data_IF_398295272898
#
_entry.id   IF_398295272898
#
_cell.length_a   1.000
_cell.length_b   1.000
_cell.length_c   1.000
_cell.angle_alpha   90.00
_cell.angle_beta   90.00
_cell.angle_gamma   90.00
#
_symmetry.space_group_name_H-M   'P 1'
#
loop_
_entity.id
_entity.type
_entity.pdbx_description
1 polymer ?
#
# COMPACT_ATOMS: atom_id res chain seq x y z
N UNK A 1 -15.20 -6.45 61.49
CA UNK A 1 -15.40 -7.18 60.43
C UNK A 1 -14.69 -8.44 60.87
N UNK A 2 -15.27 -9.69 61.23
CA UNK A 2 -14.77 -10.32 61.99
C UNK A 2 -13.70 -11.11 61.20
N UNK A 3 -12.10 -11.48 61.59
CA UNK A 3 -11.49 -11.82 60.17
C UNK A 3 -11.65 -13.49 60.43
N UNK A 4 -12.62 -14.59 60.99
CA UNK A 4 -13.12 -15.73 61.09
C UNK A 4 -14.37 -15.49 60.40
N UNK A 5 -15.51 -14.14 59.98
CA UNK A 5 -16.31 -14.54 59.11
C UNK A 5 -15.80 -14.43 57.62
N UNK A 6 -14.48 -13.64 57.21
CA UNK A 6 -13.82 -13.55 56.20
C UNK A 6 -13.40 -15.19 55.78
N UNK A 7 -13.40 -15.80 56.44
CA UNK A 7 -12.61 -17.27 56.07
C UNK A 7 -13.78 -18.52 56.09
N UNK A 8 -14.66 -17.57 56.33
CA UNK A 8 -15.56 -19.14 56.15
C UNK A 8 -16.54 -18.23 54.62
N UNK A 9 -16.71 -17.17 54.34
CA UNK A 9 -17.00 -16.45 53.22
C UNK A 9 -16.27 -17.11 51.86
N UNK A 10 -14.78 -17.46 52.33
CA UNK A 10 -13.73 -17.26 51.56
C UNK A 10 -14.03 -19.26 51.35
N UNK A 11 -14.31 -19.68 52.44
CA UNK A 11 -14.46 -21.06 52.14
C UNK A 11 -15.55 -21.69 51.61
N UNK A 12 -17.05 -21.62 51.57
CA UNK A 12 -18.25 -21.28 50.73
C UNK A 12 -17.84 -21.21 49.56
N UNK A 13 -17.59 -20.47 48.93
CA UNK A 13 -17.25 -19.82 47.21
C UNK A 13 -16.01 -21.07 47.22
N UNK A 14 -14.98 -21.59 47.27
CA UNK A 14 -14.32 -22.38 46.87
C UNK A 14 -15.34 -24.19 46.85
N UNK A 15 -16.20 -23.92 47.54
CA UNK A 15 -17.05 -25.20 47.01
C UNK A 15 -18.16 -24.69 46.19
N UNK A 16 -18.74 -23.89 45.79
CA UNK A 16 -19.49 -23.41 44.77
C UNK A 16 -18.80 -24.17 42.99
N UNK A 17 -17.31 -24.19 43.02
CA UNK A 17 -16.72 -24.06 42.33
C UNK A 17 -16.19 -25.53 41.38
N UNK A 18 -17.20 -26.41 42.19
CA UNK A 18 -16.69 -27.78 41.90
C UNK A 18 -18.02 -28.85 41.20
N UNK A 19 -19.27 -28.16 41.46
CA UNK A 19 -20.51 -29.24 41.05
C UNK A 19 -20.38 -29.25 39.28
N UNK A 20 -19.70 -29.59 39.27
CA UNK A 20 -19.70 -30.61 37.57
C UNK A 20 -21.19 -31.04 37.59
N UNK A 21 -21.77 -30.67 36.30
CA UNK A 21 -22.89 -30.88 35.81
C UNK A 21 -22.68 -32.32 34.62
N UNK A 22 -22.19 -33.75 35.43
CA UNK A 22 -22.23 -34.75 34.45
C UNK A 22 -23.28 -34.56 33.49
N UNK A 23 -23.18 -34.43 32.32
CA UNK A 23 -23.64 -34.61 30.97
C UNK A 23 -23.45 -35.76 30.06
N UNK A 24 -24.77 -36.93 29.76
CA UNK A 24 -24.31 -38.00 29.13
C UNK A 24 -23.76 -38.26 27.74
N UNK A 25 -22.75 -38.84 27.26
CA UNK A 25 -22.68 -38.54 25.99
C UNK A 25 -22.98 -38.51 25.10
N UNK A 26 -23.14 -37.24 24.57
CA UNK A 26 -23.75 -36.40 23.33
C UNK A 26 -22.44 -37.40 22.31
N UNK A 27 -23.00 -37.77 21.59
CA UNK A 27 -22.77 -38.42 20.45
C UNK A 27 -21.74 -37.23 19.25
N UNK A 28 -20.50 -38.07 18.68
CA UNK A 28 -20.09 -37.27 18.02
C UNK A 28 -21.09 -36.40 16.51
N UNK A 29 -20.87 -35.42 16.94
CA UNK A 29 -21.68 -34.75 15.91
C UNK A 29 -20.31 -33.62 15.69
N UNK A 30 -19.97 -33.46 13.93
CA UNK A 30 -19.02 -32.67 13.22
C UNK A 30 -20.03 -31.30 13.26
N UNK A 31 -19.67 -30.12 14.19
CA UNK A 31 -20.08 -29.35 14.01
C UNK A 31 -19.56 -28.23 13.00
N UNK A 32 -20.61 -28.52 11.65
CA UNK A 32 -19.89 -27.57 11.03
C UNK A 32 -20.84 -26.42 11.13
N UNK A 33 -19.33 -25.24 11.73
CA UNK A 33 -19.48 -24.15 11.93
C UNK A 33 -20.48 -23.56 10.25
N UNK A 34 -21.31 -22.88 10.49
CA UNK A 34 -22.04 -21.63 9.73
C UNK A 34 -21.18 -21.16 8.81
N UNK A 35 -21.12 -21.35 7.60
CA UNK A 35 -20.18 -20.39 6.92
C UNK A 35 -20.14 -18.69 7.28
N UNK A 36 -19.36 -18.68 8.25
CA UNK A 36 -19.26 -16.98 8.16
C UNK A 36 -19.39 -16.24 6.78
N UNK A 37 -20.19 -15.10 6.67
CA UNK A 37 -20.62 -14.35 6.06
C UNK A 37 -19.18 -13.75 5.17
N UNK A 38 -19.27 -13.61 3.67
CA UNK A 38 -17.67 -13.43 3.09
C UNK A 38 -17.99 -11.73 3.19
N UNK A 39 -16.23 -11.34 3.74
CA UNK A 39 -16.30 -10.06 4.17
C UNK A 39 -15.36 -9.26 2.96
N UNK A 40 -15.71 -8.74 2.53
CA UNK A 40 -14.85 -7.67 0.56
C UNK A 40 -14.31 -6.82 1.65
N UNK A 41 -13.03 -6.80 1.24
CA UNK A 41 -11.67 -5.61 1.33
C UNK A 41 -11.34 -5.26 0.79
N UNK A 42 -12.30 -3.75 0.16
CA UNK A 42 -11.15 -2.88 -0.87
C UNK A 42 -10.01 -2.05 -0.47
N UNK A 43 -9.10 -2.36 -1.05
CA UNK A 43 -8.13 -1.14 -1.09
C UNK A 43 -7.65 -0.67 -2.51
N UNK A 44 -7.39 0.66 -2.49
CA UNK A 44 -6.84 1.21 -3.36
C UNK A 44 -5.83 1.18 -3.41
N UNK A 45 -4.65 1.73 -4.43
CA UNK A 45 -2.95 1.37 -4.33
C UNK A 45 -2.83 2.35 -5.48
N UNK A 46 -1.58 2.51 -4.54
CA UNK A 46 0.03 2.75 -5.59
C UNK A 46 0.41 1.57 -6.78
N UNK A 47 0.28 1.60 -7.90
CA UNK A 47 1.24 0.58 -8.83
C UNK A 47 2.58 0.27 -8.08
N UNK A 48 3.23 1.12 -7.57
CA UNK A 48 4.41 0.21 -7.16
C UNK A 48 4.63 -0.58 -5.76
N UNK A 49 3.12 -0.63 -5.51
CA UNK A 49 2.92 -1.38 -4.47
C UNK A 49 1.98 -2.79 -4.67
N UNK A 50 1.90 -2.90 -5.96
CA UNK A 50 1.14 -3.98 -6.34
C UNK A 50 1.98 -5.52 -5.66
N UNK A 51 3.42 -5.75 -5.73
CA UNK A 51 4.19 -6.70 -5.07
C UNK A 51 3.91 -7.32 -4.05
N UNK A 52 4.18 -5.98 -3.23
CA UNK A 52 4.16 -6.14 -1.78
C UNK A 52 2.54 -6.37 -1.23
N UNK A 53 1.90 -5.71 -1.71
CA UNK A 53 0.10 -5.72 -1.44
C UNK A 53 -0.28 -6.98 -1.92
N UNK A 54 0.01 -7.61 -2.98
CA UNK A 54 -0.09 -8.87 -3.41
C UNK A 54 0.87 -10.14 -2.41
N UNK A 55 2.11 -9.97 -1.59
CA UNK A 55 2.42 -11.01 -1.15
C UNK A 55 1.18 -10.98 0.46
N UNK A 56 1.27 -9.61 1.23
CA UNK A 56 0.14 -9.31 2.19
C UNK A 56 -1.19 -9.79 1.83
N UNK A 57 -1.97 -9.66 0.68
CA UNK A 57 -3.27 -10.20 0.81
C UNK A 57 -3.40 -11.89 0.87
N UNK A 58 -2.31 -12.53 0.41
CA UNK A 58 -2.23 -13.53 0.60
C UNK A 58 -2.09 -14.10 2.02
N UNK A 59 -1.19 -13.65 2.85
CA UNK A 59 -0.84 -13.78 4.19
C UNK A 59 -2.37 -13.58 5.06
N UNK A 60 -2.92 -12.60 4.45
CA UNK A 60 -4.29 -12.22 5.08
C UNK A 60 -5.44 -12.58 5.26
N UNK A 61 -5.22 -12.88 3.99
CA UNK A 61 -6.71 -14.17 3.91
C UNK A 61 -6.26 -15.71 4.39
N UNK A 62 -4.92 -16.03 4.31
CA UNK A 62 -4.70 -17.06 5.33
C UNK A 62 -5.06 -17.02 6.72
N UNK A 63 -4.90 -16.16 7.05
CA UNK A 63 -5.07 -15.50 8.61
C UNK A 63 -6.63 -15.05 9.07
N UNK A 64 -7.54 -14.72 7.74
CA UNK A 64 -8.89 -14.34 7.97
C UNK A 64 -10.31 -15.33 6.30
N UNK A 65 -9.78 -16.50 6.59
CA UNK A 65 -10.37 -17.18 5.94
C UNK A 65 -12.11 -16.65 5.49
N UNK A 66 -12.22 -16.21 5.57
CA UNK A 66 -13.64 -15.41 5.72
C UNK A 66 -13.58 -13.91 4.92
N UNK A 67 -12.24 -13.11 4.32
CA UNK A 67 -12.08 -11.96 3.90
C UNK A 67 -11.42 -12.20 2.97
N UNK A 68 -11.83 -11.53 1.24
CA UNK A 68 -11.89 -11.43 0.23
C UNK A 68 -11.07 -10.26 -0.47
N UNK A 69 -10.27 -10.22 0.07
CA UNK A 69 -9.02 -8.66 0.14
C UNK A 69 -8.74 -8.25 -1.71
N UNK A 70 -10.07 -7.32 -2.23
CA UNK A 70 -9.95 -6.51 -3.53
C UNK A 70 -9.18 -5.55 -4.12
N UNK A 71 -7.95 -5.70 -4.33
CA UNK A 71 -7.19 -4.66 -4.85
C UNK A 71 -7.49 -4.10 -6.30
N UNK A 72 -7.53 -2.37 -6.31
CA UNK A 72 -7.14 -1.75 -7.56
C UNK A 72 -5.97 -0.93 -7.65
N UNK A 73 -5.01 -1.50 -8.49
CA UNK A 73 -3.85 -1.12 -8.59
C UNK A 73 -3.68 0.50 -9.96
N UNK A 74 -3.27 1.61 -9.28
CA UNK A 74 -3.31 2.29 -10.02
C UNK A 74 -2.48 3.79 -9.47
N UNK A 75 -2.20 4.64 -10.37
CA UNK A 75 -1.24 6.01 -9.94
C UNK A 75 -2.08 6.55 -8.86
N UNK A 76 -1.14 7.01 -7.95
CA UNK A 76 -1.97 7.72 -6.70
C UNK A 76 -2.73 8.44 -6.30
N UNK A 77 -2.47 9.21 -7.55
CA UNK A 77 -3.72 10.70 -7.56
C UNK A 77 -4.59 10.47 -7.99
N UNK A 78 -4.53 9.00 -9.33
CA UNK A 78 -5.57 8.35 -9.61
C UNK A 78 -6.36 7.60 -8.15
N UNK A 79 -5.68 6.80 -7.79
CA UNK A 79 -6.55 5.81 -6.94
C UNK A 79 -7.37 6.87 -5.53
N UNK A 80 -6.82 8.10 -5.46
CA UNK A 80 -7.43 9.29 -4.24
C UNK A 80 -8.17 9.75 -4.90
N UNK A 81 -8.37 10.05 -6.80
CA UNK A 81 -9.67 10.17 -6.77
C UNK A 81 -11.17 9.60 -7.30
N UNK A 82 -10.41 8.10 -7.29
CA UNK A 82 -11.62 7.08 -7.16
C UNK A 82 -12.67 7.28 -6.13
N UNK A 83 -12.13 7.50 -5.06
CA UNK A 83 -12.69 8.04 -3.45
C UNK A 83 -13.59 9.48 -3.56
N UNK A 84 -12.65 10.43 -4.11
CA UNK A 84 -12.88 11.75 -4.06
C UNK A 84 -13.71 12.26 -4.78
N UNK A 85 -13.43 12.15 -6.11
CA UNK A 85 -13.87 12.43 -7.75
C UNK A 85 -15.30 11.55 -7.73
N UNK A 86 -15.11 10.31 -7.95
CA UNK A 86 -15.73 9.29 -8.68
C UNK A 86 -16.57 8.61 -7.42
N UNK A 87 -16.72 9.17 -5.79
CA UNK A 87 -17.48 8.53 -4.86
C UNK A 87 -17.69 7.01 -4.62
N UNK A 88 -16.30 5.87 -5.12
CA UNK A 88 -15.69 5.13 -4.84
C UNK A 88 -15.65 5.04 -3.24
N UNK A 89 -16.08 3.52 -2.90
CA UNK A 89 -15.75 3.14 -1.14
C UNK A 89 -14.87 2.28 -1.41
N UNK A 90 -13.55 3.02 -0.53
CA UNK A 90 -12.90 1.58 -0.38
C UNK A 90 -12.40 2.08 1.37
N UNK A 91 -11.83 0.26 1.32
CA UNK A 91 -11.38 0.32 3.10
C UNK A 91 -9.82 1.07 3.65
N UNK A 92 -9.22 0.61 2.84
CA UNK A 92 -8.10 1.04 2.78
C UNK A 92 -7.28 1.89 1.50
N UNK A 93 -6.48 2.84 1.34
CA UNK A 93 -6.06 3.54 0.59
C UNK A 93 -4.66 3.62 1.29
N UNK A 94 -3.85 3.20 -0.22
CA UNK A 94 -2.10 3.38 0.12
C UNK A 94 -1.70 4.06 -0.98
N UNK A 95 -0.67 5.30 -0.75
CA UNK A 95 -0.24 6.08 -1.83
C UNK A 95 1.41 6.14 -1.77
N UNK A 96 1.91 6.03 -2.97
CA UNK A 96 3.11 6.47 -3.11
C UNK A 96 3.49 7.74 -2.24
N UNK A 97 2.77 8.85 -2.63
CA UNK A 97 2.76 10.24 -1.72
C UNK A 97 2.08 10.14 -0.76
N UNK A 98 2.43 10.45 0.47
CA UNK A 98 1.71 10.63 1.46
C UNK A 98 0.99 12.00 1.59
N UNK A 99 1.35 12.83 0.92
CA UNK A 99 1.05 14.12 1.38
C UNK A 99 -0.44 14.35 0.51
N UNK A 100 -0.51 13.11 -0.79
CA UNK A 100 -2.07 12.94 -1.29
C UNK A 100 -3.04 13.18 -0.42
N UNK A 101 -3.17 12.47 0.86
CA UNK A 101 -4.05 11.76 1.82
C UNK A 101 -4.57 13.41 2.48
N UNK A 102 -3.34 14.29 2.86
CA UNK A 102 -4.00 14.85 4.07
C UNK A 102 -4.29 16.07 2.99
N UNK A 103 -3.79 16.46 1.55
CA UNK A 103 -4.29 17.46 0.77
C UNK A 103 -5.53 17.26 -0.24
N UNK A 104 -6.25 16.27 -0.19
CA UNK A 104 -7.18 16.06 -0.86
C UNK A 104 -8.33 15.02 -0.51
N UNK A 105 -7.96 14.16 0.97
CA UNK A 105 -8.93 13.60 1.46
C UNK A 105 -9.41 14.39 3.20
N UNK A 106 -8.67 15.35 2.93
CA UNK A 106 -8.98 15.77 4.78
C UNK A 106 -9.86 16.67 4.57
N UNK A 107 -11.16 16.75 5.80
CA UNK A 107 -11.35 16.02 6.53
C UNK A 107 -12.57 15.00 5.79
N UNK A 108 -12.79 15.40 5.07
CA UNK A 108 -14.44 14.45 3.79
C UNK A 108 -14.18 13.33 4.41
N UNK A 109 -12.69 12.44 3.75
CA UNK A 109 -12.66 11.31 3.81
C UNK A 109 -11.75 10.38 4.16
N UNK A 110 -11.30 11.04 5.19
CA UNK A 110 -10.06 10.55 6.01
C UNK A 110 -9.47 11.77 7.17
N UNK A 111 -9.43 10.96 8.28
CA UNK A 111 -9.00 11.79 9.52
C UNK A 111 -6.96 11.72 10.14
N UNK A 112 -6.75 10.49 9.12
CA UNK A 112 -5.24 10.41 9.63
C UNK A 112 -4.26 9.57 8.64
N UNK A 113 -3.04 9.57 8.68
CA UNK A 113 -2.61 8.84 7.44
C UNK A 113 -0.88 7.98 8.29
N UNK A 114 -1.00 7.25 7.94
CA UNK A 114 0.99 6.69 8.57
C UNK A 114 1.45 6.59 7.30
N UNK A 115 2.83 7.15 7.26
CA UNK A 115 4.23 6.77 6.74
C UNK A 115 4.62 5.46 7.38
N UNK A 116 4.83 4.65 6.65
CA UNK A 116 5.23 3.44 6.48
C UNK A 116 6.16 3.01 5.79
N UNK A 117 6.80 3.49 4.17
CA UNK A 117 7.71 3.38 3.61
C UNK A 117 8.39 4.33 2.90
N UNK A 118 9.49 4.61 2.42
CA UNK A 118 10.05 5.02 1.41
C UNK A 118 10.83 4.35 0.10
N UNK A 119 11.07 5.05 -0.82
CA UNK A 119 11.62 4.98 -2.02
C UNK A 119 12.21 5.93 -2.33
N UNK A 120 13.31 5.09 -3.81
CA UNK A 120 14.39 6.37 -4.31
C UNK A 120 14.10 6.07 -5.78
N UNK A 121 14.04 7.37 -6.25
CA UNK A 121 14.23 7.19 -7.89
C UNK A 121 15.26 6.93 -8.34
N UNK A 122 15.28 6.11 -9.60
CA UNK A 122 16.51 5.33 -10.22
C UNK A 122 16.04 5.99 -11.73
N UNK A 123 17.07 5.30 -12.46
CA UNK A 123 16.96 5.22 -14.05
C UNK A 123 17.38 3.54 -14.12
N UNK A 124 15.80 3.12 -14.62
CA UNK A 124 16.17 1.57 -14.81
C UNK A 124 16.57 1.92 -16.16
N UNK A 125 17.39 0.39 -16.71
CA UNK A 125 17.68 -0.50 -18.01
C UNK A 125 18.41 -1.13 -18.36
N UNK A 126 18.25 -1.69 -19.28
CA UNK A 126 18.23 -3.22 -19.68
C UNK A 126 19.87 -2.99 -20.53
N UNK A 127 20.58 -4.19 -19.84
CA UNK A 127 21.82 -4.29 -20.26
C UNK A 127 22.23 -4.46 -21.94
N UNK A 128 20.90 -5.39 -22.77
CA UNK A 128 21.15 -6.14 -23.76
C UNK A 128 20.14 -5.27 -24.23
N UNK A 129 18.99 -4.66 -24.22
CA UNK A 129 18.20 -3.65 -24.52
C UNK A 129 18.49 -2.52 -25.18
N UNK A 130 18.55 -1.70 -23.80
CA UNK A 130 18.97 -0.22 -24.22
C UNK A 130 20.34 0.40 -24.63
N UNK A 131 20.34 1.45 -25.55
CA UNK A 131 21.23 2.09 -25.93
C UNK A 131 21.78 2.86 -24.92
N UNK A 132 23.19 2.52 -24.91
CA UNK A 132 24.04 2.96 -24.57
C UNK A 132 24.45 2.23 -22.67
N UNK A 133 23.97 1.45 -22.77
CA UNK A 133 24.00 0.67 -21.65
C UNK A 133 25.51 0.20 -20.42
N UNK A 134 26.20 0.26 -21.75
CA UNK A 134 27.69 -0.05 -21.16
C UNK A 134 27.94 0.99 -20.88
N UNK A 135 27.96 2.29 -21.28
CA UNK A 135 28.54 4.01 -21.14
C UNK A 135 27.78 4.63 -20.05
N UNK A 136 26.49 4.48 -19.82
CA UNK A 136 26.03 5.15 -18.54
C UNK A 136 26.14 4.90 -17.46
N UNK A 137 26.58 5.98 -17.02
CA UNK A 137 26.92 6.14 -15.38
C UNK A 137 26.10 7.34 -14.52
N UNK A 138 26.22 7.55 -13.38
CA UNK A 138 25.71 8.50 -12.36
C UNK A 138 25.96 9.78 -12.96
N UNK A 139 27.32 10.19 -13.58
CA UNK A 139 27.83 11.56 -14.06
C UNK A 139 27.34 11.95 -15.28
N UNK A 140 26.97 10.93 -16.38
CA UNK A 140 26.20 11.31 -17.50
C UNK A 140 24.66 10.83 -18.04
N UNK A 141 24.17 9.83 -17.25
CA UNK A 141 23.03 9.46 -17.39
C UNK A 141 22.08 10.52 -18.01
N UNK A 142 22.33 11.92 -18.02
CA UNK A 142 21.43 12.73 -18.61
C UNK A 142 22.10 13.33 -19.80
N UNK A 143 23.16 13.00 -21.01
CA UNK A 143 23.77 13.12 -22.00
C UNK A 143 23.52 11.42 -22.71
N UNK A 144 23.32 10.75 -21.84
CA UNK A 144 22.76 9.53 -22.61
C UNK A 144 21.31 9.56 -22.89
N UNK A 145 20.58 10.22 -22.22
CA UNK A 145 18.80 10.63 -22.73
C UNK A 145 19.14 11.81 -23.80
N UNK A 146 20.01 12.68 -23.80
CA UNK A 146 19.38 13.75 -24.83
C UNK A 146 19.91 13.22 -26.16
N UNK A 147 20.67 12.10 -26.37
CA UNK A 147 21.03 11.47 -27.48
C UNK A 147 19.69 11.09 -28.39
N UNK A 148 19.55 11.99 -29.81
CA UNK A 148 18.49 11.79 -30.70
C UNK A 148 17.91 10.37 -30.92
N UNK A 149 18.05 9.40 -30.65
CA UNK A 149 18.44 7.91 -31.17
C UNK A 149 17.85 7.23 -29.58
N UNK A 150 17.97 7.93 -28.58
CA UNK A 150 17.39 7.42 -27.21
C UNK A 150 16.20 7.93 -26.90
N UNK A 151 15.41 6.91 -26.92
CA UNK A 151 14.02 6.68 -25.81
C UNK A 151 14.04 6.77 -24.54
N UNK A 152 12.70 7.28 -24.19
CA UNK A 152 12.88 6.78 -22.52
C UNK A 152 11.68 6.86 -22.10
N UNK A 153 10.99 6.85 -20.73
CA UNK A 153 9.48 6.69 -20.17
C UNK A 153 9.66 7.13 -19.23
N UNK A 154 8.76 7.69 -19.03
CA UNK A 154 7.96 7.93 -17.47
C UNK A 154 6.43 8.05 -17.50
N UNK A 155 5.96 7.58 -16.21
CA UNK A 155 4.52 7.62 -15.94
C UNK A 155 3.90 9.07 -15.92
N UNK A 156 2.14 9.12 -16.10
CA UNK A 156 2.14 10.59 -16.22
C UNK A 156 1.19 10.90 -15.23
N UNK A 157 2.37 12.49 -15.10
CA UNK A 157 2.61 13.31 -14.28
C UNK A 157 0.99 13.71 -13.31
N UNK A 158 0.21 14.06 -14.17
CA UNK A 158 -1.38 14.34 -13.57
C UNK A 158 -2.03 13.21 -12.77
N UNK A 159 -1.33 11.57 -12.69
CA UNK A 159 -2.14 10.76 -12.27
C UNK A 159 -1.04 9.98 -11.10
N UNK A 160 0.22 10.00 -11.15
CA UNK A 160 1.14 8.86 -10.88
C UNK A 160 2.41 9.54 -10.09
N UNK A 161 2.69 9.67 -8.86
CA UNK A 161 3.72 9.88 -7.90
C UNK A 161 5.24 9.77 -9.11
N UNK A 162 4.78 8.53 -9.51
CA UNK A 162 6.66 8.23 -9.97
C UNK A 162 6.78 9.57 -11.53
N UNK A 163 5.59 9.76 -11.93
CA UNK A 163 5.56 10.54 -13.35
C UNK A 163 6.01 12.07 -13.27
N UNK A 164 5.14 12.47 -11.92
CA UNK A 164 5.79 14.37 -11.45
C UNK A 164 7.02 13.83 -10.68
N UNK A 165 7.42 13.03 -10.39
CA UNK A 165 8.89 12.77 -9.53
C UNK A 165 9.89 12.61 -10.64
N UNK A 166 9.51 12.21 -11.98
CA UNK A 166 10.48 12.10 -13.08
C UNK A 166 10.83 13.49 -13.17
N UNK A 167 10.16 14.25 -13.54
CA UNK A 167 9.82 15.74 -14.35
C UNK A 167 10.76 16.63 -13.29
N UNK A 168 10.51 16.37 -11.59
CA UNK A 168 11.18 17.35 -10.44
C UNK A 168 12.60 16.58 -10.45
N UNK A 169 13.23 15.32 -10.72
CA UNK A 169 14.67 14.98 -10.91
C UNK A 169 15.25 15.25 -11.52
N UNK A 170 14.54 15.25 -13.22
CA UNK A 170 14.97 16.52 -14.40
C UNK A 170 15.37 17.62 -14.48
N UNK A 171 14.66 18.21 -13.37
CA UNK A 171 14.74 19.84 -12.93
C UNK A 171 16.00 19.94 -11.95
N UNK A 172 16.13 19.15 -10.89
CA UNK A 172 16.55 19.52 -9.64
C UNK A 172 18.11 18.62 -10.25
N UNK A 173 18.29 18.42 -11.07
CA UNK A 173 19.57 17.48 -11.96
C UNK A 173 20.31 18.77 -12.67
N UNK A 174 19.87 20.16 -13.01
CA UNK A 174 20.11 21.08 -13.49
C UNK A 174 20.98 21.75 -12.81
N UNK A 175 20.06 21.55 -11.56
CA UNK A 175 21.33 22.78 -10.18
C UNK A 175 22.06 21.59 -9.76
N UNK A 176 21.91 20.39 -9.72
CA UNK A 176 22.90 19.53 -9.09
C UNK A 176 24.44 19.37 -10.31
N UNK A 177 24.06 19.24 -11.56
CA UNK A 177 25.05 18.92 -12.44
C UNK A 177 25.75 20.42 -13.80
N UNK A 178 24.70 21.61 -13.44
CA UNK A 178 25.04 22.72 -13.58
C UNK A 178 24.98 22.66 -15.20
N UNK A 179 23.60 21.63 -15.79
CA UNK A 179 23.68 21.35 -16.89
C UNK A 179 21.88 22.29 -17.17
N UNK A 180 21.72 22.51 -18.78
CA UNK A 180 20.18 22.74 -18.78
C UNK A 180 19.26 21.83 -19.85
N UNK A 181 18.30 21.85 -19.03
CA UNK A 181 17.51 20.57 -20.32
C UNK A 181 16.66 21.28 -20.81
N UNK A 182 16.54 22.35 -21.74
CA UNK A 182 15.72 23.20 -22.62
C UNK A 182 15.43 22.30 -23.67
N UNK A 183 16.66 21.43 -24.22
CA UNK A 183 16.26 20.71 -25.20
C UNK A 183 15.17 19.27 -25.19
N UNK A 184 14.91 19.00 -23.95
CA UNK A 184 14.18 17.92 -23.48
C UNK A 184 12.30 18.24 -23.30
N UNK A 185 11.59 19.55 -23.32
CA UNK A 185 10.77 20.05 -23.53
C UNK A 185 10.01 20.21 -24.76
N UNK A 186 11.13 19.70 -25.70
CA UNK A 186 10.74 19.28 -27.19
C UNK A 186 10.11 18.25 -28.14
N UNK A 187 10.70 17.22 -27.09
CA UNK A 187 10.91 15.16 -27.65
C UNK A 187 9.08 15.34 -27.28
N UNK A 188 8.39 14.37 -28.00
CA UNK A 188 7.32 14.22 -27.58
C UNK A 188 7.32 12.72 -26.91
N UNK A 189 6.93 13.16 -25.37
CA UNK A 189 7.10 12.16 -24.31
C UNK A 189 5.90 10.96 -24.95
N UNK A 190 6.31 9.59 -24.79
CA UNK A 190 5.60 8.47 -25.29
C UNK A 190 5.00 8.17 -23.81
N UNK A 191 3.54 8.44 -23.91
CA UNK A 191 3.05 7.78 -22.55
C UNK A 191 2.43 6.28 -22.55
#
# INVERSE_FOLDING_TARGET
MNKNFIKIVLFAVLIAAISGCAQPPADDTNTTEAPSEEIKLKIFHAGSLAVPLSELEKEFEALHPNVDVQRESMGSVKAVRQITDIGKKGDVIASADYTLIPSMMYPDYADWTVRFARNDMVLAYSTEKSKYADEISPENWYDILRKDDVVYGFSNPNFDPCGYRAVMVFQLSELNYGVVWSRLYGKPFKY
#
